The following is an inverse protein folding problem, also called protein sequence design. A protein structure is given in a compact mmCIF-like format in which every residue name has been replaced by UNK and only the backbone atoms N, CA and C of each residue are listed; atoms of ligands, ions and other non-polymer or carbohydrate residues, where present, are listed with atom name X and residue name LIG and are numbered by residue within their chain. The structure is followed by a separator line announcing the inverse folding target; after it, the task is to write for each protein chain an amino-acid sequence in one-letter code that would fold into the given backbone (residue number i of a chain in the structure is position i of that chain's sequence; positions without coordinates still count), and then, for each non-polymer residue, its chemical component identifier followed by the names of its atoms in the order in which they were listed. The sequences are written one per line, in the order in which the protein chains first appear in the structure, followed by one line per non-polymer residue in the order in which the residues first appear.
data_IF_866933932234
#
_entry.id   IF_866933932234
#
_cell.length_a   1.000
_cell.length_b   1.000
_cell.length_c   1.000
_cell.angle_alpha   90.00
_cell.angle_beta   90.00
_cell.angle_gamma   90.00
#
_symmetry.space_group_name_H-M   'P 1'
#
loop_
_entity.id
_entity.type
_entity.pdbx_description
1 polymer ?
#
# COMPACT_ATOMS: atom_id res chain seq x y z
N UNK A 1 10.43 3.62 1.06
CA UNK A 1 12.02 4.16 0.30
C UNK A 1 12.00 2.31 0.50
N UNK A 2 13.32 2.17 1.37
CA UNK A 2 13.37 0.81 1.17
C UNK A 2 13.25 -0.76 1.05
N UNK A 3 11.29 -0.86 1.18
CA UNK A 3 10.89 -1.69 0.59
C UNK A 3 10.53 -1.75 -1.06
N UNK A 4 10.39 -0.35 -1.45
CA UNK A 4 10.22 -0.54 -3.05
C UNK A 4 11.44 -0.89 -3.90
N UNK A 5 12.88 -0.22 -3.29
CA UNK A 5 13.68 -0.39 -3.71
C UNK A 5 14.31 -1.73 -3.64
N UNK A 6 14.03 -2.81 -2.88
CA UNK A 6 14.14 -3.70 -2.63
C UNK A 6 13.37 -4.61 -2.97
N UNK A 7 11.95 -4.56 -3.54
CA UNK A 7 11.16 -5.18 -4.43
C UNK A 7 11.37 -5.10 -6.48
N UNK A 8 12.23 -4.01 -6.15
CA UNK A 8 12.75 -3.59 -7.49
C UNK A 8 13.74 -4.24 -7.55
N UNK A 9 14.78 -4.96 -7.19
CA UNK A 9 15.86 -6.10 -6.75
C UNK A 9 16.89 -4.48 -7.23
N UNK A 10 16.71 -3.28 -6.51
CA UNK A 10 18.08 -2.65 -6.55
C UNK A 10 18.65 -2.92 -5.33
N UNK A 11 17.92 -3.28 -4.64
CA UNK A 11 18.66 -3.48 -3.04
C UNK A 11 18.55 -4.94 -2.63
N UNK A 12 19.19 -5.96 -2.45
CA UNK A 12 18.93 -7.51 -2.12
C UNK A 12 19.76 -7.46 -0.41
N UNK A 13 18.88 -8.75 -0.16
CA UNK A 13 19.41 -9.03 1.27
C UNK A 13 20.99 -9.78 1.01
N UNK A 14 21.78 -9.25 1.78
CA UNK A 14 23.54 -10.30 1.48
C UNK A 14 23.52 -10.59 3.40
N UNK A 15 24.30 -11.66 3.45
CA UNK A 15 24.17 -12.21 4.41
C UNK A 15 25.56 -11.95 4.99
N UNK A 16 26.33 -11.04 4.78
CA UNK A 16 27.35 -10.43 5.16
C UNK A 16 26.92 -8.83 5.67
N UNK A 17 26.59 -8.00 4.87
CA UNK A 17 26.24 -6.81 5.24
C UNK A 17 25.02 -6.71 5.54
N UNK A 18 24.14 -7.20 5.88
CA UNK A 18 22.62 -6.99 5.74
C UNK A 18 22.07 -6.49 4.41
N UNK A 19 22.63 -5.80 3.69
CA UNK A 19 22.05 -4.84 2.62
C UNK A 19 23.16 -4.76 1.72
N UNK A 20 22.74 -5.49 -0.06
CA UNK A 20 23.03 -5.64 -0.75
C UNK A 20 23.22 -4.48 -1.85
N UNK A 21 23.78 -4.33 -2.89
CA UNK A 21 23.29 -3.24 -4.11
C UNK A 21 23.13 -4.84 -5.30
N UNK A 22 21.95 -4.52 -5.97
CA UNK A 22 21.55 -5.75 -6.90
C UNK A 22 22.05 -5.52 -8.11
N UNK A 23 21.65 -6.39 -9.24
CA UNK A 23 22.20 -6.41 -10.26
C UNK A 23 21.54 -5.43 -11.43
N UNK A 24 22.05 -4.62 -11.34
CA UNK A 24 21.55 -3.50 -12.32
C UNK A 24 21.83 -4.03 -13.75
N UNK A 25 21.96 -5.08 -14.37
CA UNK A 25 22.20 -5.82 -15.83
C UNK A 25 21.07 -6.85 -15.54
N UNK A 26 19.98 -6.94 -14.80
CA UNK A 26 18.93 -7.17 -14.75
C UNK A 26 17.94 -6.77 -15.44
N UNK A 27 17.11 -7.20 -16.54
CA UNK A 27 16.12 -6.38 -17.54
C UNK A 27 15.38 -5.82 -16.30
N UNK A 28 14.54 -6.90 -14.83
CA UNK A 28 13.97 -6.37 -14.26
C UNK A 28 14.01 -5.35 -13.50
N UNK A 29 15.27 -4.99 -12.86
CA UNK A 29 15.45 -3.59 -12.16
C UNK A 29 16.02 -2.62 -12.90
N UNK A 30 15.97 -2.57 -14.35
CA UNK A 30 16.19 -1.39 -15.31
C UNK A 30 14.55 -1.20 -15.38
N UNK A 31 14.28 -1.80 -15.47
CA UNK A 31 12.73 -1.55 -16.26
C UNK A 31 12.05 -0.89 -14.54
N UNK A 32 11.92 -1.24 -13.82
CA UNK A 32 11.82 -0.64 -12.52
C UNK A 32 12.22 0.51 -12.30
N UNK A 33 13.65 0.57 -12.83
CA UNK A 33 14.42 2.28 -12.74
C UNK A 33 13.59 3.22 -13.47
N UNK A 34 13.39 2.58 -14.50
CA UNK A 34 12.83 3.43 -15.97
C UNK A 34 11.18 3.52 -15.14
N UNK A 35 10.50 3.22 -14.83
CA UNK A 35 9.12 3.19 -14.54
C UNK A 35 9.15 4.07 -13.48
N UNK A 36 9.51 4.40 -12.59
CA UNK A 36 10.07 5.54 -11.80
C UNK A 36 10.47 6.54 -12.64
N UNK A 37 11.53 6.45 -13.22
CA UNK A 37 11.86 7.85 -14.16
C UNK A 37 10.55 8.31 -14.67
N UNK A 38 9.73 7.33 -15.34
CA UNK A 38 8.74 7.71 -16.00
C UNK A 38 7.35 8.47 -15.36
N UNK A 39 7.72 7.88 -13.94
CA UNK A 39 6.79 8.55 -13.06
C UNK A 39 7.32 9.93 -12.82
N UNK A 40 8.49 10.26 -12.48
CA UNK A 40 9.18 11.22 -11.73
C UNK A 40 9.01 12.76 -13.34
N UNK A 41 9.20 11.91 -14.25
CA UNK A 41 8.76 12.75 -16.02
C UNK A 41 7.31 13.64 -15.90
N UNK A 42 6.44 12.54 -15.80
CA UNK A 42 5.04 12.52 -15.76
C UNK A 42 4.74 14.22 -14.89
N UNK A 43 5.37 13.31 -13.45
CA UNK A 43 4.91 14.41 -11.99
C UNK A 43 5.46 15.73 -12.34
N UNK A 44 6.70 16.01 -13.11
CA UNK A 44 7.41 17.08 -13.23
C UNK A 44 6.60 18.07 -14.92
N UNK A 45 6.35 17.05 -15.49
CA UNK A 45 5.22 18.14 -16.68
C UNK A 45 4.09 18.42 -16.54
N UNK A 46 3.98 18.33 -14.82
CA UNK A 46 2.86 18.56 -13.93
C UNK A 46 0.97 18.02 -14.80
N UNK A 47 0.67 16.82 -14.86
CA UNK A 47 -0.06 16.06 -15.55
C UNK A 47 -0.70 15.44 -14.13
N UNK A 48 -2.20 15.71 -14.28
CA UNK A 48 -3.01 15.16 -13.55
C UNK A 48 -3.21 13.82 -13.26
N UNK A 49 -2.60 12.63 -12.24
CA UNK A 49 -3.32 11.49 -12.38
C UNK A 49 -1.47 11.26 -12.68
N UNK A 50 -0.51 11.57 -13.01
CA UNK A 50 1.11 11.24 -13.54
C UNK A 50 1.18 10.03 -13.09
N UNK A 51 1.16 9.48 -11.18
CA UNK A 51 1.50 8.20 -10.53
C UNK A 51 0.71 7.17 -11.86
N UNK A 52 -0.86 7.31 -11.69
CA UNK A 52 -1.73 6.45 -12.32
C UNK A 52 -1.06 5.94 -14.02
N UNK A 53 -0.74 7.27 -14.28
CA UNK A 53 -0.67 6.95 -15.92
C UNK A 53 0.90 6.94 -15.99
N UNK A 54 1.31 7.27 -15.44
CA UNK A 54 3.23 6.62 -15.26
C UNK A 54 2.77 4.90 -15.20
N UNK A 55 1.76 4.23 -14.45
CA UNK A 55 1.82 2.85 -14.03
C UNK A 55 1.16 2.07 -15.23
N UNK A 56 0.44 2.91 -15.87
CA UNK A 56 -0.36 2.40 -17.03
C UNK A 56 0.39 2.01 -18.23
N UNK A 57 0.95 3.08 -18.36
CA UNK A 57 1.98 3.61 -20.03
C UNK A 57 3.36 2.43 -19.48
N UNK A 58 3.83 2.09 -18.24
CA UNK A 58 4.73 1.12 -17.69
C UNK A 58 4.24 -0.62 -18.15
N UNK A 59 3.03 -0.58 -17.60
CA UNK A 59 2.26 -2.22 -17.71
C UNK A 59 2.42 -2.11 -19.09
N UNK A 60 2.04 -1.21 -19.92
CA UNK A 60 0.86 -1.68 -21.42
C UNK A 60 2.76 -2.03 -22.13
N UNK A 61 3.65 -0.58 -21.60
CA UNK A 61 5.70 -1.36 -22.23
C UNK A 61 5.79 -2.75 -22.24
N UNK A 62 5.32 -3.33 -20.99
CA UNK A 62 5.79 -4.59 -19.93
C UNK A 62 5.05 -5.25 -20.94
N UNK A 63 3.88 -5.51 -20.85
CA UNK A 63 3.27 -6.52 -22.13
C UNK A 63 3.93 -6.44 -23.23
N UNK A 64 3.70 -5.72 -23.67
CA UNK A 64 4.61 -5.65 -25.73
C UNK A 64 5.52 -5.96 -25.52
N UNK A 65 6.54 -5.59 -24.53
CA UNK A 65 8.05 -6.25 -24.49
C UNK A 65 8.39 -7.59 -23.72
N UNK A 66 7.49 -8.01 -22.80
CA UNK A 66 7.41 -9.38 -22.48
C UNK A 66 7.73 -9.13 -21.36
N UNK A 67 8.30 -8.12 -20.63
CA UNK A 67 9.54 -8.39 -19.80
C UNK A 67 8.59 -8.85 -17.96
N UNK A 68 9.85 -9.92 -17.95
CA UNK A 68 9.39 -10.04 -16.67
C UNK A 68 7.86 -11.13 -15.97
N UNK A 69 7.65 -12.43 -17.72
CA UNK A 69 6.51 -12.88 -18.24
C UNK A 69 5.50 -12.09 -17.93
N UNK A 70 5.30 -10.61 -18.33
CA UNK A 70 4.34 -9.88 -18.47
C UNK A 70 3.43 -9.93 -19.70
N UNK A 71 2.15 -11.35 -19.52
CA UNK A 71 1.31 -11.49 -20.21
C UNK A 71 0.34 -10.29 -20.28
N UNK A 72 -0.34 -10.18 -21.51
CA UNK A 72 -1.82 -9.53 -21.95
C UNK A 72 -2.83 -9.97 -20.99
N UNK A 73 -3.79 -9.42 -20.16
CA UNK A 73 -4.79 -9.95 -19.13
C UNK A 73 -5.82 -10.68 -19.85
N UNK A 74 -5.63 -12.09 -19.51
CA UNK A 74 -6.40 -12.75 -20.20
C UNK A 74 -8.13 -12.84 -20.29
N UNK A 75 -8.44 -12.07 -18.77
CA UNK A 75 -9.59 -12.06 -18.62
C UNK A 75 -9.82 -10.55 -17.82
N UNK A 76 -10.89 -9.95 -18.42
CA UNK A 76 -11.03 -8.01 -18.38
C UNK A 76 -11.91 -8.12 -16.81
N UNK A 77 -12.27 -9.15 -16.61
CA UNK A 77 -13.05 -9.43 -15.29
C UNK A 77 -12.86 -10.83 -14.73
N UNK A 78 -11.91 -10.76 -13.38
CA UNK A 78 -12.27 -12.02 -12.63
C UNK A 78 -12.76 -11.63 -11.30
N UNK A 79 -13.11 -12.59 -10.76
CA UNK A 79 -14.17 -12.82 -9.55
C UNK A 79 -12.89 -13.14 -8.60
N UNK A 80 -12.84 -12.76 -7.47
CA UNK A 80 -11.91 -13.00 -6.34
C UNK A 80 -12.03 -14.27 -6.21
N UNK A 81 -10.86 -14.96 -6.12
CA UNK A 81 -10.93 -16.79 -5.79
C UNK A 81 -11.49 -17.32 -4.34
N UNK A 82 -13.15 -17.69 -4.25
CA UNK A 82 -13.43 -18.26 -3.26
C UNK A 82 -13.07 -19.69 -2.85
N UNK A 83 -12.38 -20.04 -3.90
CA UNK A 83 -12.22 -21.58 -3.10
C UNK A 83 -11.75 -21.76 -1.32
N UNK A 84 -12.20 -22.29 -1.04
CA UNK A 84 -11.80 -23.02 0.26
C UNK A 84 -10.63 -24.05 0.79
N UNK A 85 -10.12 -24.00 -0.56
CA UNK A 85 -8.33 -24.32 -0.63
C UNK A 85 -7.53 -23.37 -0.74
N UNK A 86 -7.81 -22.77 -1.48
CA UNK A 86 -6.73 -21.36 -1.68
C UNK A 86 -7.24 -20.15 -1.83
N UNK A 87 -8.17 -19.81 -1.48
CA UNK A 87 -9.42 -18.78 -2.17
C UNK A 87 -9.85 -18.06 -0.42
N UNK A 88 -10.47 -17.01 -0.97
CA UNK A 88 -10.98 -16.13 0.65
C UNK A 88 -11.77 -17.17 1.31
N UNK A 89 -12.49 -18.40 0.87
CA UNK A 89 -12.72 -19.43 2.13
C UNK A 89 -12.29 -19.65 3.05
N UNK A 90 -10.66 -20.05 2.65
CA UNK A 90 -9.39 -20.53 3.57
C UNK A 90 -9.16 -19.10 4.83
N UNK A 91 -9.72 -17.92 4.26
CA UNK A 91 -8.77 -17.23 5.40
C UNK A 91 -10.02 -16.14 5.80
N UNK A 92 -11.18 -16.23 5.49
CA UNK A 92 -12.18 -15.39 6.03
C UNK A 92 -12.82 -16.54 7.43
N UNK A 93 -12.70 -14.89 8.40
CA UNK A 93 -13.25 -15.47 10.06
C UNK A 93 -12.29 -16.32 10.25
N UNK A 94 -10.75 -16.77 9.88
CA UNK A 94 -10.29 -17.89 10.29
C UNK A 94 -9.02 -17.60 11.22
N UNK A 95 -9.61 -16.24 12.39
CA UNK A 95 -9.11 -16.08 13.64
C UNK A 95 -8.70 -16.47 14.57
N UNK A 96 -6.98 -17.31 14.52
CA UNK A 96 -6.69 -17.63 15.60
C UNK A 96 -6.31 -16.60 16.91
N UNK A 97 -7.60 -16.08 17.50
CA UNK A 97 -7.47 -15.81 18.75
C UNK A 97 -7.16 -16.73 20.19
N UNK A 98 -6.62 -17.87 20.16
CA UNK A 98 -6.32 -18.47 21.00
C UNK A 98 -4.76 -18.20 21.07
N UNK A 99 -3.91 -18.25 19.74
CA UNK A 99 -2.67 -17.96 19.88
C UNK A 99 -2.31 -16.26 19.90
N UNK A 100 -3.35 -15.39 19.37
CA UNK A 100 -3.14 -14.39 19.76
C UNK A 100 -3.13 -13.86 21.01
N UNK A 101 -4.06 -13.83 21.80
CA UNK A 101 -4.06 -14.10 23.41
C UNK A 101 -2.41 -14.60 24.01
N UNK A 102 -1.87 -15.50 23.24
CA UNK A 102 -0.53 -15.66 24.37
C UNK A 102 0.18 -14.70 24.56
N UNK A 103 1.00 -14.72 25.73
CA UNK A 103 1.99 -13.80 26.20
C UNK A 103 3.09 -13.27 25.34
N UNK A 104 3.30 -14.09 23.83
CA UNK A 104 4.65 -14.18 23.26
C UNK A 104 3.96 -13.33 22.30
N UNK A 105 2.64 -13.16 22.00
CA UNK A 105 1.96 -12.43 21.03
C UNK A 105 1.58 -11.03 21.45
N UNK A 106 1.77 -10.66 22.75
CA UNK A 106 1.18 -9.42 23.39
C UNK A 106 2.34 -8.61 22.29
N UNK A 107 3.54 -8.22 22.85
CA UNK A 107 4.31 -7.42 22.22
C UNK A 107 4.16 -7.18 20.94
N UNK A 108 4.01 -8.27 20.00
CA UNK A 108 3.97 -8.04 18.34
C UNK A 108 2.43 -7.49 18.24
N UNK A 109 1.64 -7.78 18.73
CA UNK A 109 -0.16 -6.94 18.56
C UNK A 109 0.15 -5.69 18.94
N UNK A 110 1.10 -5.28 20.20
CA UNK A 110 1.39 -3.95 20.36
C UNK A 110 2.43 -3.21 19.68
N UNK A 111 3.28 -3.30 19.00
CA UNK A 111 4.25 -2.99 18.37
C UNK A 111 3.18 -2.80 16.98
N UNK A 112 2.77 -3.83 16.29
CA UNK A 112 1.91 -3.42 15.20
C UNK A 112 0.71 -2.47 15.23
N UNK A 113 -0.02 -2.46 16.32
CA UNK A 113 -1.10 -1.58 17.03
C UNK A 113 -0.60 0.10 16.91
N UNK A 114 0.48 0.53 17.77
CA UNK A 114 1.16 1.78 17.93
C UNK A 114 1.65 2.23 16.56
N UNK A 115 2.24 1.67 15.54
CA UNK A 115 2.91 1.35 14.42
C UNK A 115 1.62 2.01 13.58
N UNK A 116 0.35 1.32 13.59
CA UNK A 116 -0.99 1.46 12.73
C UNK A 116 -1.29 2.38 13.50
N UNK A 117 -1.74 2.89 14.55
CA UNK A 117 -2.55 3.88 15.28
C UNK A 117 -1.71 5.24 14.71
N UNK A 118 -0.09 5.41 14.38
CA UNK A 118 0.37 6.63 14.44
C UNK A 118 0.59 6.93 12.87
N UNK A 119 0.64 5.60 11.71
CA UNK A 119 -0.03 6.03 10.47
C UNK A 119 -1.39 6.40 10.37
N UNK A 120 -2.20 5.86 10.48
CA UNK A 120 -3.59 6.53 10.46
C UNK A 120 -3.81 7.62 10.94
N UNK A 121 -3.08 8.27 11.96
CA UNK A 121 -3.08 9.80 12.96
C UNK A 121 -2.79 10.65 11.76
N UNK A 122 -1.67 10.23 11.63
CA UNK A 122 -0.27 11.08 10.66
C UNK A 122 -0.95 10.81 9.35
N UNK A 123 -1.58 9.95 8.52
CA UNK A 123 -1.70 10.21 7.72
C UNK A 123 -3.71 10.93 7.41
N UNK A 124 -4.24 10.88 8.42
CA UNK A 124 -5.66 11.20 8.65
C UNK A 124 -5.53 12.80 8.75
N UNK A 125 -4.69 13.14 9.67
CA UNK A 125 -4.05 14.59 9.89
C UNK A 125 -3.52 15.30 8.78
N UNK A 126 -2.68 14.69 7.89
CA UNK A 126 -1.56 14.92 7.00
C UNK A 126 -2.92 15.40 5.81
N UNK A 127 -3.86 14.73 5.44
CA UNK A 127 -4.59 14.70 4.31
C UNK A 127 -5.83 15.57 4.84
N UNK A 128 -6.02 15.57 6.07
CA UNK A 128 -7.28 16.99 7.06
C UNK A 128 -6.52 18.07 6.89
N UNK A 129 -5.46 18.13 7.08
CA UNK A 129 -5.02 19.38 7.07
C UNK A 129 -4.56 20.47 5.47
N UNK A 130 -4.64 19.47 5.03
CA UNK A 130 -4.15 19.99 3.16
C UNK A 130 -5.91 19.88 2.78
N UNK A 131 -6.73 19.39 2.86
CA UNK A 131 -8.45 19.30 2.85
C UNK A 131 -9.04 20.35 3.66
N UNK A 132 -8.24 20.93 4.90
CA UNK A 132 -9.08 21.96 5.91
C UNK A 132 -10.36 21.09 6.48
N UNK A 133 -10.22 19.94 6.68
CA UNK A 133 -11.39 18.89 7.01
C UNK A 133 -11.87 18.94 8.66
N UNK A 134 -10.68 19.41 9.31
CA UNK A 134 -10.70 19.40 10.37
C UNK A 134 -10.83 20.91 11.29
N UNK A 135 -10.66 21.69 10.84
CA UNK A 135 -10.29 23.46 10.38
C UNK A 135 -11.65 23.98 11.74
N UNK A 136 -12.79 23.48 11.56
CA UNK A 136 -13.89 23.97 12.72
C UNK A 136 -13.30 23.41 13.93
N UNK A 137 -12.99 24.85 14.62
CA UNK A 137 -12.83 24.66 16.24
C UNK A 137 -13.94 23.95 17.07
N UNK A 138 -15.07 23.89 16.65
CA UNK A 138 -16.57 23.12 17.63
C UNK A 138 -16.47 21.84 16.95
N UNK A 139 -15.94 21.58 15.74
CA UNK A 139 -16.36 20.17 15.28
C UNK A 139 -15.18 19.30 14.75
N UNK A 140 -14.15 19.82 14.71
CA UNK A 140 -12.98 19.52 14.32
C UNK A 140 -12.71 18.51 14.76
N UNK A 141 -12.28 18.26 16.51
CA UNK A 141 -11.83 17.15 17.10
C UNK A 141 -13.12 16.05 17.26
N UNK A 142 -14.35 16.14 17.31
CA UNK A 142 -15.79 15.03 16.66
C UNK A 142 -15.34 14.24 15.24
N UNK A 143 -15.08 15.56 14.64
CA UNK A 143 -14.71 14.86 13.05
C UNK A 143 -13.50 13.74 12.81
N UNK A 144 -12.43 14.29 13.33
CA UNK A 144 -11.25 13.68 13.46
C UNK A 144 -11.19 12.28 14.03
N UNK A 145 -11.89 12.18 15.62
CA UNK A 145 -12.22 10.64 15.76
C UNK A 145 -13.19 10.09 15.71
N UNK A 146 -14.47 10.66 14.49
CA UNK A 146 -15.40 9.68 13.66
C UNK A 146 -14.24 9.45 12.51
N UNK A 147 -13.66 9.88 11.95
CA UNK A 147 -12.61 9.47 11.07
C UNK A 147 -12.04 8.19 11.56
N UNK A 148 -10.76 8.00 12.69
CA UNK A 148 -10.47 7.42 13.17
C UNK A 148 -11.49 6.48 13.40
N UNK A 149 -12.25 6.23 14.25
CA UNK A 149 -13.38 4.96 14.15
C UNK A 149 -13.96 4.47 12.64
N UNK A 150 -14.15 5.07 11.76
CA UNK A 150 -14.42 4.74 10.59
C UNK A 150 -12.80 3.75 10.20
N UNK A 151 -11.73 4.08 9.82
CA UNK A 151 -10.46 3.51 10.17
C UNK A 151 -10.01 2.08 10.75
N UNK A 152 -10.24 2.81 12.08
CA UNK A 152 -10.10 1.47 13.03
C UNK A 152 -11.48 0.62 12.60
N UNK A 153 -12.74 0.81 12.79
CA UNK A 153 -13.91 -0.51 11.98
C UNK A 153 -13.51 -1.00 10.45
N UNK A 154 -13.11 -0.34 9.82
CA UNK A 154 -12.59 -0.87 8.26
C UNK A 154 -11.83 -2.08 8.51
N UNK A 155 -10.41 -1.21 9.23
CA UNK A 155 -8.92 -2.43 9.66
C UNK A 155 -10.01 -3.43 10.24
N UNK A 156 -10.65 -3.26 11.16
CA UNK A 156 -11.38 -4.80 11.83
C UNK A 156 -11.95 -5.47 11.20
N UNK A 157 -12.70 -4.87 10.28
CA UNK A 157 -13.41 -5.83 9.24
C UNK A 157 -12.56 -6.28 7.66
N UNK A 158 -11.85 -5.65 7.54
CA UNK A 158 -10.77 -6.39 6.90
C UNK A 158 -9.95 -7.29 7.06
N UNK A 159 -9.38 -7.13 8.34
CA UNK A 159 -9.06 -8.26 9.27
C UNK A 159 -9.76 -9.48 9.40
N UNK A 160 -10.67 -9.06 9.29
CA UNK A 160 -12.12 -10.12 9.55
C UNK A 160 -12.76 -11.28 8.02
N UNK A 161 -12.32 -10.48 7.16
CA UNK A 161 -12.13 -10.87 5.77
C UNK A 161 -11.18 -11.37 5.21
N UNK A 162 -10.15 -11.69 5.60
CA UNK A 162 -8.96 -12.59 5.55
C UNK A 162 -8.18 -11.36 4.46
N UNK A 163 -8.57 -9.98 4.46
CA UNK A 163 -7.76 -8.62 3.97
C UNK A 163 -6.66 -8.04 5.19
N UNK A 164 -5.63 -7.57 4.34
CA UNK A 164 -4.56 -6.72 5.37
C UNK A 164 -5.62 -5.40 6.05
N UNK A 165 -5.01 -5.04 7.31
CA UNK A 165 -5.88 -3.78 7.57
C UNK A 165 -5.87 -2.25 6.38
N UNK A 166 -6.95 -1.94 6.14
CA UNK A 166 -7.06 -1.21 5.48
C UNK A 166 -7.36 0.44 6.41
N UNK A 167 -6.23 1.46 5.36
CA UNK A 167 -6.17 2.41 6.14
C UNK A 167 -6.05 3.70 4.99
N UNK A 168 -6.23 4.78 5.58
CA UNK A 168 -6.35 6.10 5.04
C UNK A 168 -5.00 6.18 4.32
N UNK A 169 -4.68 6.82 2.71
CA UNK A 169 -3.49 6.88 1.89
C UNK A 169 -3.09 7.92 2.26
N UNK A 170 -1.41 8.34 2.50
CA UNK A 170 -1.08 9.81 2.46
C UNK A 170 -0.71 10.22 1.21
N UNK A 171 -0.74 9.14 -0.04
CA UNK A 171 -0.79 9.52 -1.30
C UNK A 171 -1.71 10.36 -1.73
N UNK A 172 -3.07 10.26 -1.19
CA UNK A 172 -4.22 11.29 -1.38
C UNK A 172 -4.32 12.53 -0.89
N UNK A 173 -3.21 13.30 0.19
CA UNK A 173 -2.91 14.87 -0.08
C UNK A 173 -2.88 15.10 -1.13
N UNK A 174 -2.29 14.75 -2.22
CA UNK A 174 -2.18 15.00 -4.04
C UNK A 174 -3.56 15.31 -4.34
N UNK A 175 -4.52 13.82 -4.00
CA UNK A 175 -5.53 14.35 -4.55
C UNK A 175 -6.62 15.66 -4.19
N UNK A 176 -6.56 15.55 -2.83
CA UNK A 176 -7.16 16.66 -2.00
C UNK A 176 -6.45 17.77 -1.87
N UNK A 177 -5.64 18.14 -2.29
CA UNK A 177 -4.85 19.69 -2.95
C UNK A 177 -5.28 19.88 -4.02
N UNK A 178 -5.25 19.04 -4.87
CA UNK A 178 -6.19 19.52 -6.30
C UNK A 178 -7.13 19.85 -6.20
N UNK A 179 -8.46 19.67 -5.50
CA UNK A 179 -9.77 20.20 -5.68
C UNK A 179 -10.35 19.95 -3.98
#
# INVERSE_FOLDING_TARGET
AFLGLSQMGVIMHNKDTLVSIGNFKSPHVLFGIFTLALIIFFWAIKLRGAFILGVLVSSIIAWIFHLDNASFPVQIFSLPNFSMENGLGAIFLQLDIKSALNITMIPIILTFFIAQLFDSIGTITGVGERGKIFDDPKNGEKKLSKTLMADATGSALGAMTGTSTVTAFVESTTGVESG
#
